data_IF_550768819586
#
_entry.id   IF_550768819586
#
_cell.length_a   1.000
_cell.length_b   1.000
_cell.length_c   1.000
_cell.angle_alpha   90.00
_cell.angle_beta   90.00
_cell.angle_gamma   90.00
#
_symmetry.space_group_name_H-M   'P 1'
#
loop_
_entity.id
_entity.type
_entity.pdbx_description
1 polymer ?
#
# COMPACT_ATOMS: atom_id res chain seq x y z
N UNK A 1 19.83 19.57 -16.52
CA UNK A 1 18.67 19.71 -17.09
C UNK A 1 17.30 18.42 -16.62
N UNK A 2 17.68 17.07 -16.43
CA UNK A 2 16.78 15.58 -16.09
C UNK A 2 15.85 15.84 -14.47
N UNK A 3 16.20 16.63 -13.37
CA UNK A 3 15.55 16.74 -11.95
C UNK A 3 14.53 17.71 -12.18
N UNK A 4 14.42 18.80 -13.17
CA UNK A 4 13.59 19.96 -13.46
C UNK A 4 12.36 19.34 -14.10
N UNK A 5 12.22 19.04 -15.14
CA UNK A 5 10.93 17.84 -16.04
C UNK A 5 10.44 17.02 -14.58
N UNK A 6 10.75 16.49 -14.10
CA UNK A 6 9.93 15.93 -12.88
C UNK A 6 9.46 16.53 -12.55
N UNK A 7 9.53 17.45 -11.60
CA UNK A 7 8.77 18.41 -10.79
C UNK A 7 7.58 19.21 -11.43
N UNK A 8 8.25 19.11 -12.63
CA UNK A 8 7.11 20.48 -13.76
C UNK A 8 6.18 19.38 -14.15
N UNK A 9 5.94 18.58 -14.18
CA UNK A 9 4.97 17.53 -14.35
C UNK A 9 3.95 17.11 -13.31
N UNK A 10 4.65 17.92 -11.91
CA UNK A 10 4.14 17.56 -10.84
C UNK A 10 3.20 18.93 -10.33
N UNK A 11 3.93 20.01 -11.10
CA UNK A 11 3.45 21.34 -10.76
C UNK A 11 2.12 22.01 -11.69
N UNK A 12 1.94 21.38 -12.97
CA UNK A 12 1.03 21.64 -14.02
C UNK A 12 -0.08 20.68 -13.66
N UNK A 13 -0.29 19.63 -12.67
CA UNK A 13 -1.71 19.33 -12.31
C UNK A 13 -2.11 19.83 -11.47
N UNK A 14 -2.37 21.10 -11.90
CA UNK A 14 -3.96 21.71 -10.45
C UNK A 14 -4.46 22.94 -11.19
N UNK A 15 -5.25 22.66 -11.27
CA UNK A 15 -7.16 23.44 -11.68
C UNK A 15 -8.07 22.73 -11.48
N UNK A 16 -8.97 22.36 -10.56
CA UNK A 16 -10.49 21.68 -11.26
C UNK A 16 -10.61 19.90 -11.01
N UNK A 17 -9.54 18.90 -11.09
CA UNK A 17 -9.39 17.53 -11.26
C UNK A 17 -9.29 17.12 -10.02
N UNK A 18 -8.95 17.64 -8.74
CA UNK A 18 -8.73 16.42 -7.75
C UNK A 18 -9.75 16.42 -6.75
N UNK A 19 -10.94 16.66 -7.54
CA UNK A 19 -12.03 16.13 -6.96
C UNK A 19 -12.22 14.97 -7.28
N UNK A 20 -11.72 13.51 -7.06
CA UNK A 20 -12.18 12.22 -7.58
C UNK A 20 -10.79 11.26 -7.90
N UNK A 21 -11.00 10.50 -6.82
CA UNK A 21 -10.39 9.04 -6.71
C UNK A 21 -9.30 8.76 -8.05
N UNK A 22 -7.76 9.58 -7.59
CA UNK A 22 -6.68 9.76 -8.08
C UNK A 22 -5.64 9.32 -7.64
N UNK A 23 -4.96 8.60 -6.14
CA UNK A 23 -3.64 8.59 -5.46
C UNK A 23 -3.04 7.29 -5.94
N UNK A 24 -3.50 6.70 -6.47
CA UNK A 24 -2.52 5.04 -6.24
C UNK A 24 -2.79 4.52 -8.14
N UNK A 25 -2.11 5.05 -8.89
CA UNK A 25 -2.29 4.71 -10.49
C UNK A 25 -1.32 3.86 -10.77
N UNK A 26 -0.12 4.38 -10.43
CA UNK A 26 1.17 4.11 -11.47
C UNK A 26 2.36 3.88 -10.03
N UNK A 27 3.06 2.91 -10.51
CA UNK A 27 4.55 2.20 -9.32
C UNK A 27 5.27 3.50 -8.50
N UNK A 28 5.19 4.64 -10.05
CA UNK A 28 6.48 5.30 -9.16
C UNK A 28 6.13 5.91 -7.63
N UNK A 29 4.23 6.11 -7.49
CA UNK A 29 4.44 7.03 -6.60
C UNK A 29 4.82 5.40 -5.26
N UNK A 30 4.84 4.40 -5.16
CA UNK A 30 5.75 3.69 -4.32
C UNK A 30 7.07 4.05 -3.79
N UNK A 31 7.91 4.68 -5.37
CA UNK A 31 9.06 4.55 -5.46
C UNK A 31 9.43 5.96 -4.85
N UNK A 32 8.28 6.84 -4.76
CA UNK A 32 8.69 8.47 -4.03
C UNK A 32 8.00 8.18 -3.13
N UNK A 33 7.31 7.63 -2.38
CA UNK A 33 7.07 7.08 -1.26
C UNK A 33 8.48 6.54 -0.50
N UNK A 34 8.83 5.87 -0.99
CA UNK A 34 9.96 4.67 -0.18
C UNK A 34 10.98 5.62 -0.36
N UNK A 35 11.49 6.37 -1.01
CA UNK A 35 12.37 8.01 -1.17
C UNK A 35 12.10 8.58 -0.34
N UNK A 36 11.30 8.78 0.12
CA UNK A 36 10.95 9.95 1.27
C UNK A 36 10.88 9.22 2.94
N UNK A 37 10.05 8.02 2.72
CA UNK A 37 10.12 7.66 3.80
C UNK A 37 11.94 6.48 4.44
N UNK A 38 12.90 6.59 3.25
CA UNK A 38 14.24 6.33 3.84
C UNK A 38 15.00 7.23 3.83
N UNK A 39 14.84 8.55 2.98
CA UNK A 39 15.98 9.44 3.00
C UNK A 39 17.07 9.24 3.99
N UNK A 40 16.85 9.30 5.17
CA UNK A 40 17.07 9.88 6.20
C UNK A 40 17.55 8.51 7.40
N UNK A 41 17.18 7.41 6.60
CA UNK A 41 17.94 6.20 7.42
C UNK A 41 18.57 5.41 7.10
N UNK A 42 19.84 6.05 5.94
CA UNK A 42 20.98 5.65 5.56
C UNK A 42 21.12 4.81 4.19
N UNK A 43 20.20 4.79 3.26
CA UNK A 43 19.87 4.08 2.27
C UNK A 43 20.49 4.81 0.77
N UNK A 44 21.57 4.38 0.18
CA UNK A 44 21.70 4.69 -0.74
C UNK A 44 20.85 4.47 -2.27
N UNK A 45 19.98 3.07 -1.48
CA UNK A 45 19.30 2.62 -2.60
C UNK A 45 18.22 3.07 -2.35
N UNK A 46 17.36 4.37 -1.67
CA UNK A 46 16.27 4.83 -1.38
C UNK A 46 15.49 5.38 -2.64
N UNK A 47 13.80 4.79 -3.22
CA UNK A 47 13.42 4.67 -3.96
C UNK A 47 13.87 3.85 -5.67
N UNK A 48 14.57 3.21 -5.46
CA UNK A 48 15.13 2.02 -6.35
C UNK A 48 15.06 0.47 -6.06
N UNK A 49 14.17 -0.12 -7.21
CA UNK A 49 14.11 -1.35 -6.68
C UNK A 49 15.15 -2.26 -6.03
N UNK A 50 14.98 -3.44 -5.98
CA UNK A 50 16.23 -3.85 -5.64
C UNK A 50 16.78 -4.84 -6.84
N UNK A 51 18.44 -5.15 -6.89
CA UNK A 51 18.62 -5.94 -7.88
C UNK A 51 19.04 -6.99 -7.26
N UNK A 52 19.01 -7.34 -6.18
CA UNK A 52 19.36 -8.17 -5.50
C UNK A 52 18.19 -9.56 -4.52
N UNK A 53 18.30 -10.39 -4.71
CA UNK A 53 17.49 -11.53 -4.10
C UNK A 53 17.45 -11.52 -2.78
N UNK A 54 16.06 -11.08 -2.03
CA UNK A 54 16.00 -11.08 -0.47
C UNK A 54 15.19 -11.90 0.14
N UNK A 55 15.02 -12.54 1.11
CA UNK A 55 13.80 -13.28 1.52
C UNK A 55 13.76 -12.80 3.31
N UNK A 56 12.34 -13.37 3.82
CA UNK A 56 11.99 -12.66 5.17
C UNK A 56 12.54 -13.71 6.22
N UNK A 57 13.42 -12.76 7.07
CA UNK A 57 13.97 -13.75 8.26
C UNK A 57 13.23 -14.87 9.22
N UNK A 58 13.36 -15.45 8.78
CA UNK A 58 12.44 -16.52 10.08
C UNK A 58 11.31 -17.31 9.68
N UNK A 59 11.18 -16.80 7.80
CA UNK A 59 10.09 -17.33 6.96
C UNK A 59 10.56 -18.62 6.18
N UNK A 60 9.82 -19.65 5.43
CA UNK A 60 9.52 -19.85 4.53
C UNK A 60 9.51 -19.47 3.58
N UNK A 61 8.60 -18.43 3.72
CA UNK A 61 7.90 -17.47 2.50
C UNK A 61 8.75 -17.27 1.71
N UNK A 62 9.03 -17.40 0.22
CA UNK A 62 9.73 -16.38 -0.81
C UNK A 62 9.36 -15.31 -1.53
N UNK A 63 9.93 -13.99 -1.57
CA UNK A 63 9.48 -12.66 -2.44
C UNK A 63 9.45 -13.30 -4.12
N UNK A 64 9.14 -12.10 -4.85
CA UNK A 64 9.14 -12.25 -6.26
C UNK A 64 10.98 -12.16 -6.60
N UNK A 65 11.06 -12.80 -7.71
CA UNK A 65 12.36 -12.60 -8.27
C UNK A 65 13.21 -11.32 -8.62
N UNK A 66 13.84 -10.55 -8.30
CA UNK A 66 14.42 -9.59 -8.57
C UNK A 66 14.29 -8.79 -10.03
N UNK A 67 14.50 -9.57 -10.84
CA UNK A 67 14.15 -9.48 -12.40
C UNK A 67 12.49 -9.36 -12.66
N UNK A 68 11.89 -9.93 -12.11
CA UNK A 68 10.11 -9.67 -12.05
C UNK A 68 9.55 -8.73 -11.42
N UNK A 69 10.57 -7.87 -10.48
CA UNK A 69 9.35 -7.11 -9.42
C UNK A 69 8.66 -5.70 -10.42
N UNK A 70 9.44 -5.24 -11.60
CA UNK A 70 9.29 -4.05 -12.24
C UNK A 70 7.97 -4.84 -12.85
N UNK A 71 8.09 -5.77 -13.39
CA UNK A 71 6.76 -6.52 -14.13
C UNK A 71 5.31 -6.83 -13.77
N UNK A 72 5.42 -7.16 -11.92
CA UNK A 72 4.99 -7.34 -11.17
C UNK A 72 4.83 -6.38 -10.15
N UNK A 73 5.08 -5.63 -10.35
CA UNK A 73 4.58 -4.02 -10.00
C UNK A 73 3.11 -3.56 -10.66
N UNK A 74 4.11 -3.19 -11.92
CA UNK A 74 3.14 -2.85 -12.98
C UNK A 74 1.75 -3.31 -12.82
N UNK A 75 1.63 -4.97 -12.89
CA UNK A 75 0.70 -5.60 -13.03
C UNK A 75 -0.24 -4.93 -11.78
N UNK A 76 0.16 -5.22 -10.43
CA UNK A 76 -0.70 -5.46 -9.40
C UNK A 76 -1.09 -3.71 -9.40
N UNK A 77 -0.57 -2.38 -9.55
CA UNK A 77 -1.25 -1.43 -9.59
C UNK A 77 -2.01 -1.47 -11.02
N UNK A 78 -1.74 -1.73 -12.19
CA UNK A 78 -2.87 -1.96 -13.12
C UNK A 78 -3.79 -2.78 -12.61
N UNK A 79 -4.03 -3.82 -12.64
CA UNK A 79 -5.40 -4.58 -11.82
C UNK A 79 -5.80 -4.23 -11.07
N UNK A 80 -5.12 -3.40 -9.87
CA UNK A 80 -5.86 -2.86 -8.78
C UNK A 80 -6.57 -1.32 -9.29
N UNK A 81 -6.29 -0.33 -10.00
CA UNK A 81 -6.63 0.55 -10.38
C UNK A 81 -7.90 -0.35 -11.57
N UNK A 82 -8.09 -0.53 -12.41
CA UNK A 82 -8.45 -1.42 -13.12
C UNK A 82 -10.49 -1.42 -12.08
N UNK A 83 -9.67 -2.17 -10.92
CA UNK A 83 -10.67 -3.18 -10.05
C UNK A 83 -11.37 -1.63 -9.34
N UNK A 84 -10.94 -0.38 -8.82
CA UNK A 84 -11.14 0.63 -8.31
C UNK A 84 -12.13 0.99 -9.11
N UNK A 85 -11.94 1.32 -10.64
CA UNK A 85 -12.50 1.91 -11.54
C UNK A 85 -14.15 1.35 -11.32
N UNK A 86 -14.65 0.28 -11.43
CA UNK A 86 -15.77 -0.24 -11.76
C UNK A 86 -16.37 0.44 -10.97
N UNK A 87 -18.05 1.11 -11.55
CA UNK A 87 -19.03 1.42 -10.65
C UNK A 87 -19.84 0.45 -9.37
N UNK A 88 -20.27 0.31 -8.60
CA UNK A 88 -20.37 -0.28 -8.10
C UNK A 88 -21.77 1.16 -6.49
N UNK A 89 -22.70 -0.02 -6.42
CA UNK A 89 -23.75 0.72 -5.26
C UNK A 89 -22.93 1.18 -4.28
N UNK A 90 -23.70 2.20 -3.48
CA UNK A 90 -22.59 3.22 -2.53
C UNK A 90 -22.60 2.01 -1.13
N UNK A 91 -23.14 1.31 -0.95
CA UNK A 91 -23.23 0.61 -0.05
C UNK A 91 -22.03 -0.33 0.19
N UNK A 92 -21.86 -1.17 -1.42
CA UNK A 92 -20.72 -1.95 -1.19
C UNK A 92 -19.27 -1.00 -1.73
N UNK A 93 -19.03 0.18 -2.02
CA UNK A 93 -17.82 1.05 -1.97
C UNK A 93 -16.95 0.95 -0.26
N UNK A 94 -17.09 0.78 0.28
CA UNK A 94 -16.44 1.06 1.36
C UNK A 94 -15.81 -0.69 1.59
N UNK A 95 -16.82 -1.68 1.60
CA UNK A 95 -16.15 -3.25 1.81
C UNK A 95 -15.12 -3.76 0.67
N UNK A 96 -15.74 -3.08 -0.61
CA UNK A 96 -14.78 -3.45 -1.92
C UNK A 96 -13.33 -2.77 -1.98
N UNK A 97 -13.77 -1.56 -1.62
CA UNK A 97 -12.34 -0.90 -1.30
C UNK A 97 -11.11 -1.28 -0.33
N UNK A 98 -11.91 -2.06 0.79
CA UNK A 98 -11.18 -2.81 1.60
C UNK A 98 -10.75 -4.32 1.20
N UNK A 99 -11.60 -4.93 0.22
CA UNK A 99 -10.97 -6.06 0.10
C UNK A 99 -9.76 -5.68 -1.17
N UNK A 100 -10.23 -4.64 -1.96
CA UNK A 100 -9.29 -4.55 -2.73
C UNK A 100 -7.59 -3.84 -2.07
N UNK A 101 -7.66 -2.63 -0.93
CA UNK A 101 -7.09 -2.75 -0.61
C UNK A 101 -5.82 -3.67 0.61
N UNK A 102 -6.53 -5.05 0.92
CA UNK A 102 -5.79 -6.03 1.57
C UNK A 102 -5.14 -6.92 0.36
N UNK A 103 -5.71 -7.36 -0.78
CA UNK A 103 -5.11 -7.73 -1.80
C UNK A 103 -3.72 -6.80 -2.42
N UNK A 104 -4.24 -5.53 -2.18
CA UNK A 104 -2.89 -4.88 -2.91
C UNK A 104 -1.92 -4.80 -1.73
N UNK A 105 -2.08 -4.92 -0.61
CA UNK A 105 -1.19 -4.39 0.76
C UNK A 105 -0.46 -5.93 0.94
N UNK A 106 -0.90 -7.02 0.84
CA UNK A 106 -0.36 -8.53 0.48
C UNK A 106 0.55 -8.22 -0.43
N UNK A 107 -0.23 -8.29 -1.61
CA UNK A 107 0.83 -8.64 -3.06
C UNK A 107 2.09 -7.70 -3.06
N UNK A 108 2.02 -6.48 -2.61
CA UNK A 108 3.28 -5.74 -2.90
C UNK A 108 4.06 -5.76 -1.71
N UNK A 109 3.90 -6.48 -0.45
CA UNK A 109 4.97 -7.17 0.48
C UNK A 109 4.92 -8.56 0.30
N UNK A 110 4.54 -9.40 -0.87
CA UNK A 110 5.12 -10.22 -1.16
C UNK A 110 5.98 -10.22 -2.61
N UNK A 111 5.81 -9.01 -3.58
CA UNK A 111 6.52 -8.63 -4.17
C UNK A 111 7.87 -7.91 -3.75
N UNK A 112 7.52 -7.30 -2.84
CA UNK A 112 8.91 -7.09 -1.85
C UNK A 112 10.06 -5.97 -2.67
N UNK A 113 9.21 -4.69 -3.37
CA UNK A 113 10.12 -4.12 -4.26
C UNK A 113 11.53 -3.38 -3.68
N UNK A 114 11.65 -2.98 -2.19
CA UNK A 114 12.93 -2.52 -2.12
C UNK A 114 13.69 -3.72 -1.22
N UNK A 115 15.09 -3.44 -1.06
CA UNK A 115 15.68 -4.36 0.31
C UNK A 115 15.22 -3.55 1.60
N UNK A 116 14.91 -2.87 2.20
CA UNK A 116 14.09 -2.74 3.34
C UNK A 116 13.11 -1.64 2.98
N UNK A 117 12.08 -1.35 4.13
CA UNK A 117 11.48 -0.35 3.81
C UNK A 117 10.02 -0.84 3.43
N UNK A 118 9.83 -1.91 2.62
CA UNK A 118 8.63 -2.31 2.12
C UNK A 118 7.15 -2.26 3.55
N UNK A 119 7.69 -2.57 4.49
CA UNK A 119 6.27 -2.40 5.46
C UNK A 119 5.88 -1.04 5.78
N UNK A 120 6.95 -0.28 5.84
CA UNK A 120 6.29 1.39 5.85
C UNK A 120 5.65 1.63 4.19
N UNK A 121 6.16 0.98 3.42
CA UNK A 121 5.65 1.84 2.15
C UNK A 121 4.35 1.18 1.97
N UNK A 122 4.22 -0.21 1.97
CA UNK A 122 2.94 -0.86 1.92
C UNK A 122 1.96 -0.29 2.87
N UNK A 123 1.85 0.19 4.52
CA UNK A 123 1.10 0.68 5.09
C UNK A 123 0.64 2.24 4.40
N UNK A 124 1.47 2.85 4.29
CA UNK A 124 1.32 4.51 3.43
C UNK A 124 0.42 4.06 2.18
N UNK A 125 0.34 3.33 1.39
CA UNK A 125 0.06 3.16 -0.22
C UNK A 125 -1.38 2.68 0.32
N UNK A 126 -1.43 1.68 1.53
CA UNK A 126 -3.31 1.32 1.95
C UNK A 126 -3.90 2.59 2.56
N UNK A 127 -3.22 3.30 3.04
CA UNK A 127 -3.67 4.65 3.80
C UNK A 127 -4.21 5.78 2.56
N UNK A 128 -3.18 5.30 2.01
CA UNK A 128 -3.29 6.05 0.37
C UNK A 128 -4.61 5.69 -0.29
N UNK A 129 -4.93 4.57 -0.71
CA UNK A 129 -6.00 3.81 -1.38
C UNK A 129 -7.02 3.56 -0.48
N UNK A 130 -7.02 3.86 0.46
CA UNK A 130 -8.52 3.40 1.66
C UNK A 130 -8.97 4.84 2.02
N UNK A 131 -8.22 5.91 2.39
CA UNK A 131 -8.38 7.21 2.41
C UNK A 131 -10.18 7.83 1.78
N UNK A 132 -10.48 7.52 0.61
CA UNK A 132 -11.97 7.67 0.12
C UNK A 132 -12.89 7.03 1.29
N UNK A 133 -12.76 6.16 1.94
CA UNK A 133 -13.30 5.67 3.03
C UNK A 133 -12.92 5.49 4.13
N UNK A 134 -12.07 6.46 4.88
CA UNK A 134 -11.88 6.72 6.21
C UNK A 134 -11.24 8.29 6.39
N UNK A 135 -12.15 8.57 7.63
CA UNK A 135 -12.28 9.82 8.31
C UNK A 135 -10.79 10.20 8.62
N UNK A 136 -9.45 9.42 8.22
CA UNK A 136 -7.81 9.41 9.08
C UNK A 136 -7.43 8.44 8.49
N UNK A 137 -6.18 8.55 8.07
CA UNK A 137 -4.86 7.65 7.77
C UNK A 137 -5.23 6.32 8.81
N UNK A 138 -5.70 4.66 7.61
CA UNK A 138 -5.40 4.02 8.83
C UNK A 138 -4.37 3.93 9.07
N UNK A 139 -4.10 3.46 10.26
CA UNK A 139 -3.17 2.68 11.40
C UNK A 139 -3.36 0.88 11.62
N UNK A 140 -2.56 0.22 10.81
CA UNK A 140 -2.55 -0.88 11.01
C UNK A 140 -1.44 -1.43 12.41
N UNK A 141 -2.18 -1.36 13.04
CA UNK A 141 -2.35 -1.22 14.60
C UNK A 141 -3.44 -1.03 15.36
N UNK A 142 -3.29 -2.73 16.37
CA UNK A 142 -4.58 -3.36 17.26
C UNK A 142 -3.69 -2.99 18.84
N UNK A 143 -3.05 -3.72 19.22
CA UNK A 143 -2.53 -4.32 20.22
C UNK A 143 -1.07 -4.22 20.37
N UNK A 144 -0.52 -5.03 19.69
CA UNK A 144 1.18 -5.37 19.60
C UNK A 144 1.69 -5.37 18.12
N UNK A 145 2.79 -5.81 17.93
CA UNK A 145 3.35 -6.12 16.92
C UNK A 145 3.01 -7.36 15.96
N UNK A 146 2.85 -8.69 17.31
CA UNK A 146 2.79 -10.15 16.86
C UNK A 146 1.76 -10.45 16.36
N UNK A 147 0.81 -9.59 16.37
CA UNK A 147 -0.88 -9.59 15.75
C UNK A 147 -0.41 -9.30 14.68
N UNK A 148 0.12 -8.40 13.72
CA UNK A 148 0.78 -7.85 12.36
C UNK A 148 0.84 -9.31 11.96
N UNK A 149 2.22 -9.59 12.76
CA UNK A 149 3.10 -10.67 11.91
C UNK A 149 2.33 -11.69 12.00
N UNK A 150 1.49 -12.24 12.67
CA UNK A 150 0.29 -13.78 12.96
C UNK A 150 -0.45 -13.58 11.45
N UNK A 151 -0.64 -12.18 11.46
CA UNK A 151 -2.17 -11.88 9.88
C UNK A 151 -1.10 -12.27 9.05
N UNK A 152 -0.24 -11.63 8.44
CA UNK A 152 0.87 -11.79 7.53
C UNK A 152 1.42 -13.37 7.30
N UNK A 153 1.61 -13.99 8.66
CA UNK A 153 1.89 -15.63 8.27
C UNK A 153 0.30 -16.50 8.02
N UNK A 154 -1.03 -15.67 8.34
CA UNK A 154 -2.24 -16.40 7.70
C UNK A 154 -2.50 -15.84 6.20
N UNK A 155 -1.67 -15.40 5.85
CA UNK A 155 -2.29 -15.11 3.89
C UNK A 155 -1.39 -15.15 3.06
N UNK A 156 -1.23 -16.78 3.00
CA UNK A 156 -0.12 -17.24 1.76
C UNK A 156 -0.38 -16.45 0.83
N UNK A 157 0.76 -16.95 -0.48
CA UNK A 157 0.41 -16.49 -1.47
C UNK A 157 -1.29 -17.14 -2.08
N UNK A 158 -1.66 -16.80 -3.08
CA UNK A 158 -2.37 -17.66 -4.37
C UNK A 158 -4.09 -17.76 -3.47
N UNK A 159 -4.16 -17.25 -2.21
CA UNK A 159 -5.20 -17.57 -1.84
C UNK A 159 -6.13 -16.05 -1.46
N UNK A 160 -6.75 -15.97 -1.14
CA UNK A 160 -7.77 -14.74 -0.88
C UNK A 160 -7.13 -14.62 0.13
N UNK A 161 -7.05 -12.95 0.82
CA UNK A 161 -6.23 -12.37 2.14
C UNK A 161 -7.33 -12.14 3.10
N UNK A 162 -7.80 -13.27 3.63
CA UNK A 162 -9.46 -13.39 4.49
C UNK A 162 -8.46 -12.24 5.94
N UNK A 163 -7.42 -13.14 6.15
CA UNK A 163 -7.19 -12.63 7.46
C UNK A 163 -6.22 -10.72 7.54
N UNK A 164 -5.82 -10.74 5.95
CA UNK A 164 -5.67 -9.22 5.77
C UNK A 164 -6.57 -8.50 6.35
N UNK A 165 -7.76 -8.91 5.38
CA UNK A 165 -9.07 -7.87 5.41
C UNK A 165 -9.72 -8.28 6.70
N UNK A 166 -9.84 -8.75 7.52
CA UNK A 166 -10.49 -8.89 8.99
C UNK A 166 -9.26 -8.49 10.02
N UNK A 167 -8.25 -8.22 9.64
CA UNK A 167 -7.25 -7.50 10.36
C UNK A 167 -7.40 -5.84 10.08
N UNK A 168 -7.28 -5.46 8.81
CA UNK A 168 -7.68 -3.95 8.34
C UNK A 168 -8.81 -3.55 9.06
N UNK A 169 -10.05 -4.33 8.62
CA UNK A 169 -11.88 -4.37 9.35
C UNK A 169 -11.34 -3.50 10.63
N UNK A 170 -10.56 -4.37 11.42
CA UNK A 170 -10.45 -4.12 12.97
C UNK A 170 -9.77 -3.00 13.37
N UNK A 171 -9.23 -2.49 12.63
CA UNK A 171 -7.93 -1.54 12.85
C UNK A 171 -8.64 -0.43 12.41
N UNK A 172 -9.93 -0.14 11.01
CA UNK A 172 -10.85 0.59 10.74
C UNK A 172 -11.60 0.71 11.83
N UNK A 173 -12.36 -0.39 12.49
CA UNK A 173 -13.09 -0.19 13.58
C UNK A 173 -12.68 0.71 14.87
N UNK A 174 -11.45 0.22 15.10
CA UNK A 174 -11.32 0.78 16.51
C UNK A 174 -10.64 2.31 16.18
N UNK A 175 -10.02 2.48 14.92
CA UNK A 175 -9.65 3.64 14.95
C UNK A 175 -10.46 5.00 15.00
N UNK A 176 -12.09 4.60 14.27
CA UNK A 176 -13.44 5.10 13.96
C UNK A 176 -13.71 5.34 15.17
N UNK A 177 -14.00 4.68 16.02
CA UNK A 177 -14.24 4.47 17.59
C UNK A 177 -13.74 5.46 18.56
N UNK A 178 -11.87 5.67 18.55
CA UNK A 178 -11.05 6.52 19.04
C UNK A 178 -11.50 7.96 18.35
N UNK A 179 -11.68 7.89 16.88
CA UNK A 179 -11.68 9.19 16.29
C UNK A 179 -13.49 9.71 17.27
N UNK A 180 -13.97 9.14 17.21
CA UNK A 180 -16.14 9.10 17.65
C UNK A 180 -16.21 9.53 19.08
N UNK A 181 -14.97 9.30 19.99
CA UNK A 181 -14.40 9.29 21.62
C UNK A 181 -14.33 10.96 21.44
N UNK A 182 -13.27 11.29 20.99
CA UNK A 182 -12.24 12.86 20.58
C UNK A 182 -13.20 13.35 19.81
N UNK A 183 -15.04 13.39 19.33
CA UNK A 183 -15.54 14.57 18.52
C UNK A 183 -16.43 14.59 19.68
N UNK A 184 -16.83 13.25 20.34
CA UNK A 184 -18.70 13.76 22.18
C UNK A 184 -17.36 14.28 22.89
#
# INVERSE_FOLDING_TARGET
MRVEATASLIRRSNSSALRGTTALHVPELAFALHRCVMRDLGGDDAGRIRNVEVRPSGSPMVYALSRTVSARLECLFRVVREALALDVPDAERGPRAVRIGAFFFRSFLLIHPFCNGNGRVARLLLSILLRPHCTVPISLFLNDRDEYIRMLERCPPMTPPWACIAYIVRCAERQASNVAFLLS
#
